data_IF_800858883445
#
_entry.id   IF_800858883445
#
_cell.length_a   1.000
_cell.length_b   1.000
_cell.length_c   1.000
_cell.angle_alpha   90.00
_cell.angle_beta   90.00
_cell.angle_gamma   90.00
#
_symmetry.space_group_name_H-M   'P 1'
#
loop_
_entity.id
_entity.type
_entity.pdbx_description
1 polymer ?
#
# COMPACT_ATOMS: atom_id res chain seq x y z
N UNK A 1 -1.63 34.58 -35.08
CA UNK A 1 0.02 34.71 -35.68
C UNK A 1 0.76 35.22 -34.20
N UNK A 2 1.22 34.50 -33.00
CA UNK A 2 1.90 32.78 -32.99
C UNK A 2 0.80 32.53 -31.43
N UNK A 3 0.52 31.46 -31.45
CA UNK A 3 -0.21 30.78 -30.19
C UNK A 3 0.90 30.14 -29.81
N UNK A 4 0.71 29.58 -29.12
CA UNK A 4 1.62 27.97 -28.42
C UNK A 4 3.25 28.23 -27.73
N UNK A 5 2.87 29.06 -26.64
CA UNK A 5 4.07 29.04 -25.57
C UNK A 5 3.86 29.54 -23.87
N UNK A 6 2.41 29.35 -23.87
CA UNK A 6 1.90 29.47 -22.31
C UNK A 6 1.53 28.70 -21.72
N UNK A 7 1.43 27.37 -22.05
CA UNK A 7 0.18 26.44 -21.57
C UNK A 7 1.11 24.62 -21.69
N UNK A 8 2.44 24.84 -21.59
CA UNK A 8 3.28 23.24 -21.07
C UNK A 8 3.89 23.04 -19.33
N UNK A 9 3.14 23.83 -18.67
CA UNK A 9 3.04 24.01 -17.55
C UNK A 9 2.25 22.67 -16.46
N UNK A 10 0.86 22.39 -17.25
CA UNK A 10 0.10 21.37 -16.68
C UNK A 10 0.77 20.34 -16.66
N UNK A 11 2.41 20.06 -15.98
CA UNK A 11 2.87 18.75 -15.89
C UNK A 11 2.28 18.04 -14.75
N UNK A 12 1.70 17.06 -15.95
CA UNK A 12 1.76 15.58 -15.91
C UNK A 12 0.79 15.02 -14.67
N UNK A 13 -0.53 15.37 -14.34
CA UNK A 13 -0.79 14.92 -13.13
C UNK A 13 -1.34 13.12 -13.30
N UNK A 14 -0.19 12.66 -12.57
CA UNK A 14 -0.12 11.03 -12.40
C UNK A 14 -1.32 10.41 -11.48
N UNK A 15 -1.62 9.89 -12.21
CA UNK A 15 -3.49 9.64 -12.02
C UNK A 15 -2.85 8.48 -10.40
N UNK A 16 -2.11 8.67 -10.55
CA UNK A 16 -2.00 7.41 -9.34
C UNK A 16 -0.41 7.52 -8.76
N UNK A 17 -0.17 7.56 -7.65
CA UNK A 17 1.21 8.02 -6.50
C UNK A 17 1.62 6.64 -6.40
N UNK A 18 1.75 5.33 -6.47
CA UNK A 18 1.84 3.98 -6.26
C UNK A 18 1.87 2.75 -7.69
N UNK A 19 3.02 3.01 -8.43
CA UNK A 19 3.31 2.16 -9.48
C UNK A 19 4.00 1.26 -9.28
N UNK A 20 3.41 0.05 -10.33
CA UNK A 20 4.45 -1.76 -9.80
C UNK A 20 5.17 -0.96 -11.37
N UNK A 21 6.63 -1.54 -11.04
CA UNK A 21 7.56 -1.46 -12.06
C UNK A 21 7.05 -1.85 -12.79
N UNK A 22 7.26 -1.46 -14.15
CA UNK A 22 7.28 -2.48 -15.79
C UNK A 22 8.05 -2.97 -15.69
N UNK A 23 7.86 -4.16 -16.52
CA UNK A 23 8.54 -5.33 -16.57
C UNK A 23 9.46 -5.05 -17.20
N UNK A 24 9.23 -3.87 -18.47
CA UNK A 24 10.66 -3.57 -19.56
C UNK A 24 11.95 -3.01 -18.68
N UNK A 25 11.44 -2.72 -17.37
CA UNK A 25 12.51 -2.12 -16.27
C UNK A 25 13.75 -2.90 -15.85
N UNK A 26 12.91 -4.16 -15.65
CA UNK A 26 13.46 -5.37 -14.83
C UNK A 26 15.34 -5.19 -14.88
N UNK A 27 15.80 -4.49 -14.88
CA UNK A 27 17.55 -4.75 -14.77
C UNK A 27 17.78 -6.47 -15.05
N UNK A 28 18.27 -6.77 -16.18
CA UNK A 28 18.80 -8.40 -16.49
C UNK A 28 17.92 -9.14 -16.58
N UNK A 29 16.46 -8.78 -16.32
CA UNK A 29 15.22 -9.64 -16.34
C UNK A 29 15.16 -10.52 -14.83
N UNK A 30 15.64 -9.47 -13.94
CA UNK A 30 15.84 -9.79 -12.83
C UNK A 30 14.39 -9.06 -12.21
N UNK A 31 13.60 -10.10 -11.81
CA UNK A 31 12.33 -9.05 -11.08
C UNK A 31 12.49 -9.15 -9.37
N UNK A 32 13.62 -9.57 -9.15
CA UNK A 32 14.21 -9.97 -7.96
C UNK A 32 14.85 -8.74 -7.24
N UNK A 33 15.21 -7.76 -8.12
CA UNK A 33 16.19 -6.33 -8.05
C UNK A 33 15.32 -5.57 -7.06
N UNK A 34 13.66 -5.34 -7.42
CA UNK A 34 12.43 -4.54 -7.33
C UNK A 34 11.64 -5.10 -6.12
N UNK A 35 11.26 -6.18 -6.46
CA UNK A 35 10.76 -7.25 -4.87
C UNK A 35 11.03 -7.07 -3.85
N UNK A 36 10.31 -6.67 -2.79
CA UNK A 36 10.71 -6.82 -1.59
C UNK A 36 10.89 -7.82 -0.75
N UNK A 37 12.09 -8.28 0.05
CA UNK A 37 13.08 -9.20 0.39
C UNK A 37 12.30 -9.60 1.98
N UNK A 38 11.79 -8.80 2.67
CA UNK A 38 11.41 -9.55 3.83
C UNK A 38 9.90 -8.86 4.42
N UNK A 39 9.80 -7.50 4.27
CA UNK A 39 8.19 -6.84 4.74
C UNK A 39 7.63 -6.18 3.18
N UNK A 40 6.27 -6.72 2.76
CA UNK A 40 5.46 -5.92 1.85
C UNK A 40 5.21 -4.85 2.76
N UNK A 41 4.94 -3.46 1.88
CA UNK A 41 3.83 -2.60 2.49
C UNK A 41 2.68 -2.26 1.17
N UNK A 42 1.31 -2.52 1.42
CA UNK A 42 0.25 -2.97 0.81
C UNK A 42 0.08 -3.73 -0.20
N UNK A 43 -0.68 -3.61 -0.71
CA UNK A 43 -1.21 -5.42 -1.52
C UNK A 43 -0.54 -5.51 -2.58
N UNK A 44 0.48 -4.84 -3.42
CA UNK A 44 1.27 -5.18 -4.29
C UNK A 44 1.97 -6.78 -4.07
N UNK A 45 2.65 -6.87 -3.55
CA UNK A 45 3.36 -7.79 -2.80
C UNK A 45 2.96 -8.61 -1.65
N UNK A 46 1.46 -8.15 -1.00
CA UNK A 46 1.05 -9.22 0.19
C UNK A 46 0.75 -10.85 0.25
N UNK A 47 0.70 -11.42 0.44
CA UNK A 47 0.78 -12.81 0.47
C UNK A 47 1.83 -13.79 0.01
N UNK A 48 2.75 -13.07 -0.71
CA UNK A 48 4.00 -13.53 -1.72
C UNK A 48 4.48 -14.88 -0.55
N UNK A 49 5.32 -16.03 -0.66
CA UNK A 49 5.22 -17.02 0.03
C UNK A 49 6.87 -16.52 0.81
N UNK A 50 7.78 -15.87 0.12
CA UNK A 50 8.93 -15.28 0.58
C UNK A 50 8.57 -14.22 1.75
N UNK A 51 7.70 -13.55 1.85
CA UNK A 51 7.33 -12.59 2.63
C UNK A 51 6.62 -13.09 3.78
N UNK A 52 5.53 -14.30 4.29
CA UNK A 52 5.10 -14.50 4.94
C UNK A 52 5.44 -14.58 6.35
N UNK A 53 6.63 -14.60 6.26
CA UNK A 53 7.16 -14.30 7.83
C UNK A 53 7.49 -12.80 8.31
N UNK A 54 7.40 -11.98 7.45
CA UNK A 54 7.21 -10.92 7.33
C UNK A 54 5.84 -10.02 7.85
N UNK A 55 4.91 -10.49 7.15
CA UNK A 55 3.54 -10.69 7.32
C UNK A 55 2.72 -11.00 8.82
N UNK A 56 3.64 -12.00 9.42
CA UNK A 56 3.61 -12.40 10.48
C UNK A 56 3.85 -11.41 11.82
N UNK A 57 5.05 -10.74 11.39
CA UNK A 57 6.05 -10.04 12.48
C UNK A 57 5.06 -8.76 12.54
N UNK A 58 4.30 -8.05 11.20
CA UNK A 58 3.47 -7.27 10.81
C UNK A 58 2.15 -7.61 12.27
N UNK A 59 1.72 -8.38 12.20
CA UNK A 59 0.63 -8.79 12.93
C UNK A 59 0.73 -8.78 14.42
N UNK A 60 1.96 -9.10 15.04
CA UNK A 60 2.53 -9.31 15.77
C UNK A 60 2.63 -7.72 16.55
N UNK A 61 3.10 -6.45 15.55
CA UNK A 61 3.35 -5.25 15.96
C UNK A 61 2.29 -5.18 16.04
N UNK A 62 0.83 -5.05 14.99
CA UNK A 62 -0.32 -5.05 15.20
C UNK A 62 -1.38 -4.68 16.68
N UNK A 63 -0.90 -6.37 17.06
CA UNK A 63 -1.37 -6.59 18.84
C UNK A 63 -0.23 -5.75 19.54
N UNK A 64 0.73 -5.77 19.59
CA UNK A 64 1.71 -4.55 20.78
C UNK A 64 1.23 -3.30 20.74
N UNK A 65 1.04 -2.81 19.49
CA UNK A 65 0.35 -1.68 19.29
C UNK A 65 -0.98 -1.43 20.06
N UNK A 66 -1.94 -2.25 19.59
CA UNK A 66 -3.27 -2.49 20.22
C UNK A 66 -3.15 -2.29 22.10
N UNK A 67 -2.54 -3.23 22.55
CA UNK A 67 -2.25 -2.90 23.59
C UNK A 67 -1.34 -2.16 24.39
N UNK A 68 -0.74 -1.44 23.88
CA UNK A 68 0.14 0.09 23.92
C UNK A 68 -1.37 1.48 24.27
N UNK A 69 -2.39 1.22 23.31
CA UNK A 69 -3.57 2.24 22.76
C UNK A 69 -4.50 2.71 24.02
N UNK A 70 -4.87 4.13 24.30
CA UNK A 70 -5.60 3.99 25.84
C UNK A 70 -7.13 3.59 25.51
N UNK A 71 -7.23 2.80 24.39
CA UNK A 71 -8.17 2.41 24.29
C UNK A 71 -8.46 0.97 23.29
N UNK A 72 -7.94 0.02 24.00
CA UNK A 72 -7.12 -1.57 23.28
C UNK A 72 -8.42 -2.18 22.68
N UNK A 73 -9.75 -2.26 23.63
CA UNK A 73 -10.92 -2.90 23.16
C UNK A 73 -11.65 -2.73 21.94
N UNK A 74 -11.83 -1.39 21.32
CA UNK A 74 -12.07 -0.75 20.08
C UNK A 74 -11.29 -0.34 19.00
N UNK A 75 -9.60 -0.70 19.69
CA UNK A 75 -8.98 0.30 18.40
C UNK A 75 -9.00 -0.79 17.34
N UNK A 76 -8.91 -1.45 16.86
CA UNK A 76 -8.84 -2.60 16.00
C UNK A 76 -10.56 -2.24 14.99
N UNK A 77 -11.23 -2.06 15.18
CA UNK A 77 -12.67 -1.61 15.18
C UNK A 77 -12.42 -0.17 14.48
N UNK A 78 -12.13 0.26 15.74
CA UNK A 78 -11.77 2.27 15.08
C UNK A 78 -10.99 1.88 13.90
N UNK A 79 -9.94 1.68 13.91
CA UNK A 79 -9.15 1.87 12.71
C UNK A 79 -9.91 0.68 11.59
N UNK A 80 -10.10 -0.13 11.37
CA UNK A 80 -10.84 -0.57 10.50
C UNK A 80 -12.08 0.16 9.62
N UNK A 81 -12.63 0.72 10.28
CA UNK A 81 -13.55 2.05 10.42
C UNK A 81 -13.11 3.22 9.61
N UNK A 82 -11.71 3.58 9.66
CA UNK A 82 -11.38 4.83 9.57
C UNK A 82 -10.60 4.52 8.02
N UNK A 83 -10.01 3.38 8.18
CA UNK A 83 -9.47 3.14 6.69
C UNK A 83 -10.56 2.64 6.15
N UNK A 84 -11.43 1.97 6.19
CA UNK A 84 -12.68 1.84 5.19
C UNK A 84 -13.13 3.47 4.86
N UNK A 85 -13.38 4.07 5.34
CA UNK A 85 -13.86 5.73 4.95
C UNK A 85 -12.77 6.19 3.63
N UNK A 86 -11.21 5.78 3.66
CA UNK A 86 -10.96 6.09 2.61
C UNK A 86 -10.06 5.72 1.58
N UNK A 87 -10.63 3.96 1.71
CA UNK A 87 -10.74 3.05 1.06
C UNK A 87 -10.30 3.21 -0.18
N UNK A 88 -11.50 3.75 -0.84
CA UNK A 88 -11.52 3.78 -2.11
C UNK A 88 -10.35 5.15 -3.03
N UNK A 89 -9.87 6.12 -1.77
CA UNK A 89 -9.22 7.25 -2.15
C UNK A 89 -7.96 6.48 -2.58
N UNK A 90 -7.73 5.65 -1.38
CA UNK A 90 -5.96 5.08 -1.51
C UNK A 90 -5.41 3.90 -2.46
N UNK A 91 -7.11 3.25 -2.93
CA UNK A 91 -7.04 2.29 -3.81
C UNK A 91 -7.17 2.64 -5.49
N UNK A 92 -7.56 4.02 -5.25
CA UNK A 92 -7.14 4.97 -6.14
C UNK A 92 -5.99 5.12 -7.03
N UNK A 93 -4.80 5.42 -5.63
CA UNK A 93 -3.60 5.79 -5.88
C UNK A 93 -2.82 5.12 -6.75
N UNK A 94 -3.41 3.17 -6.05
CA UNK A 94 -2.59 2.14 -6.90
C UNK A 94 -3.17 2.58 -8.59
N UNK A 95 -1.51 2.30 -9.35
CA UNK A 95 -1.38 2.78 -10.70
C UNK A 95 -1.68 1.00 -11.16
N UNK A 96 -2.09 -0.02 -10.15
CA UNK A 96 -2.32 -1.49 -10.85
C UNK A 96 -3.32 -1.96 -10.20
N UNK A 97 -4.36 -2.97 -10.74
CA UNK A 97 -5.75 -3.27 -10.38
C UNK A 97 -5.09 -4.10 -9.11
N UNK A 98 -5.86 -3.66 -8.18
CA UNK A 98 -5.92 -4.92 -6.91
C UNK A 98 -6.83 -5.85 -6.95
N UNK A 99 -6.57 -6.85 -6.30
CA UNK A 99 -7.11 -8.22 -6.53
C UNK A 99 -8.19 -8.30 -5.18
N UNK A 100 -7.70 -8.14 -3.97
CA UNK A 100 -8.03 -7.78 -2.92
C UNK A 100 -9.56 -7.23 -3.18
N UNK A 101 -10.18 -7.77 -2.94
CA UNK A 101 -11.72 -7.24 -2.16
C UNK A 101 -11.70 -6.15 -0.96
N UNK A 102 -12.32 -5.24 -1.18
CA UNK A 102 -12.46 -3.93 0.19
C UNK A 102 -12.57 -4.63 1.48
N UNK A 103 -12.98 -5.30 1.87
CA UNK A 103 -12.51 -5.82 3.58
C UNK A 103 -11.43 -6.53 3.42
N UNK A 104 -10.34 -7.34 2.51
CA UNK A 104 -9.44 -8.00 2.43
C UNK A 104 -8.32 -6.47 2.43
N UNK A 105 -8.74 -5.85 1.58
CA UNK A 105 -7.54 -4.38 1.09
C UNK A 105 -7.75 -3.93 2.34
N UNK A 106 -8.46 -2.95 3.40
CA UNK A 106 -8.69 -2.51 4.55
C UNK A 106 -7.81 -3.52 5.31
N UNK A 107 -7.65 -4.72 5.77
CA UNK A 107 -7.04 -5.61 6.63
C UNK A 107 -5.62 -5.11 6.81
N UNK A 108 -5.40 -5.19 5.17
CA UNK A 108 -4.28 -5.27 4.91
C UNK A 108 -3.22 -3.29 5.18
N UNK A 109 -3.90 -2.79 4.69
CA UNK A 109 -3.96 -1.40 5.23
C UNK A 109 -3.73 -0.97 6.48
N UNK A 110 -4.65 -1.68 7.39
CA UNK A 110 -4.70 -1.35 9.26
C UNK A 110 -2.87 -2.30 9.40
N UNK A 111 -3.02 -3.44 9.31
CA UNK A 111 -1.75 -4.22 9.72
C UNK A 111 -0.50 -4.02 9.19
N UNK A 112 -0.74 -2.87 8.22
CA UNK A 112 0.91 -1.80 7.91
C UNK A 112 0.61 -0.60 7.98
N UNK A 113 -0.58 0.22 8.41
CA UNK A 113 -0.21 1.05 9.08
C UNK A 113 0.33 0.97 10.66
N UNK A 114 -0.57 -0.21 11.29
CA UNK A 114 0.23 -0.44 12.49
C UNK A 114 1.20 -1.06 12.98
N UNK A 115 2.31 -1.53 11.43
CA UNK A 115 3.64 -1.98 11.42
C UNK A 115 4.35 -0.72 11.38
N UNK A 116 4.07 0.32 10.56
CA UNK A 116 5.08 1.78 10.68
C UNK A 116 4.96 2.74 11.89
N UNK A 117 4.25 2.33 13.07
CA UNK A 117 4.33 2.99 14.58
C UNK A 117 5.39 1.96 15.85
#
# INVERSE_FOLDING_TARGET
MDNEMSDQSHRFRQKHSIIKIPDTLYRDHSEKAYAPRKFSIGPIHHGKENLTGGESIKVCYMHHFKDRSSKPESFLDDMFQAISQIESEVREQYGVVIKFNQEEFVKIMLVDACFLI
#
